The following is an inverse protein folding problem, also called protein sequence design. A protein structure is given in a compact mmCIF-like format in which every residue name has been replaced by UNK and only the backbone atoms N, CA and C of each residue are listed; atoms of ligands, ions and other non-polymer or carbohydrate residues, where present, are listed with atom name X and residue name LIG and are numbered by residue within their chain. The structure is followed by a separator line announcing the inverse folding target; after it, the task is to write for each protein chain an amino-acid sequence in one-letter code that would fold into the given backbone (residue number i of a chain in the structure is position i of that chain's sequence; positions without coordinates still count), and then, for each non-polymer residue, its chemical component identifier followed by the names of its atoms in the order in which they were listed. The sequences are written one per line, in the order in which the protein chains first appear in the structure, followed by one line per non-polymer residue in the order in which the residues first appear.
data_IF_319625639072
#
_entry.id   IF_319625639072
#
_cell.length_a   1.000
_cell.length_b   1.000
_cell.length_c   1.000
_cell.angle_alpha   90.00
_cell.angle_beta   90.00
_cell.angle_gamma   90.00
#
_symmetry.space_group_name_H-M   'P 1'
#
loop_
_entity.id
_entity.type
_entity.pdbx_description
1 polymer ?
#
# COMPACT_ATOMS: atom_id res chain seq x y z
N UNK A 1 2.66 56.17 -36.49
CA UNK A 1 3.92 55.24 -35.98
C UNK A 1 3.42 54.33 -35.32
N UNK A 2 4.01 53.08 -35.55
CA UNK A 2 4.03 51.72 -35.07
C UNK A 2 3.94 51.43 -33.81
N UNK A 3 2.99 50.68 -33.28
CA UNK A 3 3.24 49.86 -32.00
C UNK A 3 4.45 49.26 -31.42
N UNK A 4 4.71 49.46 -29.97
CA UNK A 4 5.01 48.43 -29.16
C UNK A 4 4.65 48.51 -27.57
N UNK A 5 3.77 47.65 -26.76
CA UNK A 5 3.54 46.23 -26.43
C UNK A 5 4.46 45.86 -25.17
N UNK A 6 3.10 46.57 -24.68
CA UNK A 6 3.74 46.18 -22.93
C UNK A 6 2.63 45.13 -22.96
N UNK A 7 2.78 43.67 -22.98
CA UNK A 7 1.83 42.74 -23.39
C UNK A 7 2.41 42.00 -21.53
N UNK A 8 1.86 41.70 -20.68
CA UNK A 8 1.75 41.07 -19.10
C UNK A 8 2.94 40.40 -19.41
N UNK A 9 3.69 39.35 -18.87
CA UNK A 9 4.54 38.51 -18.77
C UNK A 9 3.92 37.43 -17.95
N UNK A 10 3.40 36.98 -18.85
CA UNK A 10 2.84 35.87 -18.58
C UNK A 10 3.16 34.34 -17.97
N UNK A 11 3.40 34.47 -16.24
CA UNK A 11 4.05 32.86 -15.57
C UNK A 11 3.28 32.43 -15.54
N UNK A 12 3.60 31.07 -16.72
CA UNK A 12 2.86 29.77 -16.81
C UNK A 12 3.71 29.40 -15.18
N UNK A 13 2.87 28.08 -14.96
CA UNK A 13 3.22 27.62 -13.33
C UNK A 13 2.65 26.01 -14.21
N UNK A 14 3.41 25.43 -13.23
CA UNK A 14 3.68 23.50 -13.00
C UNK A 14 3.40 23.13 -11.91
N UNK A 15 2.39 22.77 -11.45
CA UNK A 15 2.07 21.36 -10.65
C UNK A 15 2.63 20.02 -10.84
N UNK A 16 3.51 19.78 -9.69
CA UNK A 16 3.61 18.34 -9.77
C UNK A 16 3.64 17.46 -9.25
N UNK A 17 2.87 16.45 -10.47
CA UNK A 17 2.12 15.02 -9.54
C UNK A 17 3.27 14.14 -9.76
N UNK A 18 4.45 14.69 -9.36
CA UNK A 18 5.41 13.62 -9.49
C UNK A 18 5.59 12.85 -7.89
N UNK A 19 5.65 11.53 -8.21
CA UNK A 19 5.54 10.81 -6.69
C UNK A 19 4.81 11.28 -6.05
N UNK A 20 3.68 10.76 -5.26
CA UNK A 20 3.18 10.47 -3.95
C UNK A 20 3.81 10.14 -3.12
N UNK A 21 4.37 10.72 -2.05
CA UNK A 21 5.23 10.78 -0.87
C UNK A 21 4.00 10.98 -0.17
N UNK A 22 3.53 10.02 0.02
CA UNK A 22 2.50 9.67 1.48
C UNK A 22 3.40 8.93 2.61
N UNK A 23 3.91 10.35 3.35
CA UNK A 23 4.23 9.97 4.59
C UNK A 23 3.58 9.38 5.58
N UNK A 24 4.47 8.63 6.13
CA UNK A 24 4.47 7.57 7.40
C UNK A 24 2.98 7.79 8.39
N UNK A 25 2.22 6.88 8.37
CA UNK A 25 1.41 5.88 9.50
C UNK A 25 1.96 4.56 9.67
N UNK A 26 2.35 4.13 10.67
CA UNK A 26 3.30 2.61 9.98
C UNK A 26 2.30 1.66 9.48
N UNK A 27 2.10 0.73 8.52
CA UNK A 27 3.30 -0.47 8.28
C UNK A 27 4.16 -0.42 7.23
N UNK A 28 4.90 -0.96 7.90
CA UNK A 28 6.77 -0.45 7.34
C UNK A 28 6.96 -1.43 5.85
N UNK A 29 5.97 -1.43 5.10
CA UNK A 29 5.99 -2.49 3.96
C UNK A 29 5.09 -1.91 2.98
N UNK A 30 4.95 -0.99 2.63
CA UNK A 30 3.63 0.07 1.84
C UNK A 30 3.41 -0.77 0.51
N UNK A 31 2.75 -1.64 0.30
CA UNK A 31 1.99 -1.57 -0.54
C UNK A 31 1.88 -0.77 -1.89
N UNK A 32 2.38 -1.40 -3.46
CA UNK A 32 2.62 -0.31 -4.22
C UNK A 32 1.24 0.00 -4.72
N UNK A 33 0.78 0.68 -4.55
CA UNK A 33 -0.77 1.43 -5.36
C UNK A 33 -1.73 0.75 -5.60
N UNK A 34 -2.71 1.00 -4.64
CA UNK A 34 -3.90 0.42 -3.97
C UNK A 34 -5.12 1.30 -5.48
N UNK A 35 -5.01 2.24 -5.93
CA UNK A 35 -5.13 3.19 -7.08
C UNK A 35 -3.20 3.74 -7.79
N UNK A 36 -3.57 3.84 -8.92
CA UNK A 36 -3.02 4.90 -9.60
C UNK A 36 -3.63 6.05 -9.66
N UNK A 37 -2.82 6.75 -9.38
CA UNK A 37 -3.54 8.71 -9.96
C UNK A 37 -2.22 9.13 -10.47
N UNK A 38 -3.10 9.67 -11.64
CA UNK A 38 -2.24 10.75 -12.72
C UNK A 38 -3.38 11.75 -12.77
N UNK A 39 -2.81 12.89 -12.68
CA UNK A 39 -3.28 14.27 -13.17
C UNK A 39 -3.32 14.57 -14.64
N UNK A 40 -4.04 15.46 -15.37
CA UNK A 40 -4.08 15.24 -16.37
C UNK A 40 -3.11 16.12 -17.40
N UNK A 41 -2.10 17.07 -16.33
CA UNK A 41 -0.79 17.69 -16.31
C UNK A 41 -0.38 17.16 -14.80
N UNK A 42 1.49 16.92 -15.27
CA UNK A 42 1.62 16.95 -14.07
C UNK A 42 1.22 18.46 -13.35
N UNK A 43 1.47 19.29 -13.75
CA UNK A 43 1.62 21.07 -14.00
C UNK A 43 0.89 22.03 -14.72
N UNK A 44 0.10 22.85 -13.23
CA UNK A 44 -0.95 23.58 -13.77
C UNK A 44 -0.56 24.98 -12.72
N UNK A 45 -1.01 26.38 -13.64
CA UNK A 45 -0.60 27.42 -13.10
C UNK A 45 -2.17 27.93 -11.94
N UNK A 46 -2.13 28.47 -10.65
CA UNK A 46 -3.22 28.96 -10.26
C UNK A 46 -2.99 30.39 -9.90
N UNK A 47 -3.23 31.16 -11.12
CA UNK A 47 -3.73 32.69 -11.04
C UNK A 47 -4.32 33.07 -9.63
N UNK A 48 -4.74 34.34 -9.83
CA UNK A 48 -6.04 35.35 -8.72
C UNK A 48 -7.57 34.52 -8.95
N UNK A 49 -7.66 34.03 -10.05
CA UNK A 49 -9.18 33.83 -10.32
C UNK A 49 -9.40 32.24 -10.20
N UNK A 50 -8.39 31.18 -9.62
CA UNK A 50 -8.28 30.26 -9.24
C UNK A 50 -7.22 29.47 -10.59
N UNK A 51 -8.24 27.71 -10.54
CA UNK A 51 -8.15 26.73 -11.94
C UNK A 51 -8.84 25.47 -11.47
N UNK A 52 -8.61 24.77 -12.28
CA UNK A 52 -9.52 23.45 -12.42
C UNK A 52 -8.18 22.41 -12.73
N UNK A 53 -8.18 21.53 -12.12
CA UNK A 53 -7.09 19.88 -12.56
C UNK A 53 -7.82 18.94 -12.48
N UNK A 54 -8.06 18.12 -14.08
CA UNK A 54 -8.59 16.56 -13.94
C UNK A 54 -7.26 15.80 -13.34
N UNK A 55 -7.54 14.88 -12.98
CA UNK A 55 -6.93 13.82 -11.92
C UNK A 55 -7.94 12.58 -12.58
N UNK A 56 -7.23 11.71 -13.00
CA UNK A 56 -7.61 10.01 -13.25
C UNK A 56 -6.75 9.31 -12.03
N UNK A 57 -7.95 8.09 -11.42
CA UNK A 57 -7.78 7.27 -10.41
C UNK A 57 -8.27 6.14 -11.41
N UNK A 58 -7.02 5.19 -10.98
CA UNK A 58 -7.46 3.39 -11.68
C UNK A 58 -6.99 2.49 -10.76
N UNK A 59 -8.51 1.85 -10.33
CA UNK A 59 -7.88 0.73 -9.44
C UNK A 59 -7.16 -0.52 -10.21
N UNK A 60 -6.46 -0.64 -8.99
CA UNK A 60 -5.17 -1.72 -9.59
C UNK A 60 -5.17 -3.06 -8.77
N UNK A 61 -6.72 -2.94 -8.10
CA UNK A 61 -6.65 -4.34 -7.30
C UNK A 61 -7.64 -5.18 -7.78
N UNK A 62 -7.55 -6.56 -7.16
CA UNK A 62 -8.32 -7.67 -7.72
C UNK A 62 -10.01 -7.26 -7.47
N UNK A 63 -10.30 -6.83 -7.03
CA UNK A 63 -11.77 -6.14 -6.18
C UNK A 63 -12.08 -4.96 -6.37
N UNK A 64 -13.35 -4.32 -6.47
CA UNK A 64 -13.97 -3.29 -6.14
C UNK A 64 -13.66 -2.56 -5.05
N UNK A 65 -13.16 -1.49 -5.01
CA UNK A 65 -13.71 -0.35 -4.01
C UNK A 65 -14.95 0.27 -3.94
N UNK A 66 -15.05 0.79 -2.67
CA UNK A 66 -16.48 1.46 -2.05
C UNK A 66 -16.56 2.61 -1.56
N UNK A 67 -16.91 3.95 -1.59
CA UNK A 67 -17.12 5.00 -1.06
C UNK A 67 -15.57 5.67 -0.98
N UNK A 68 -14.75 5.06 -2.68
CA UNK A 68 -13.21 5.81 -2.45
C UNK A 68 -13.69 7.68 -2.89
N UNK A 69 -13.36 8.35 -1.50
CA UNK A 69 -13.10 10.13 -1.81
C UNK A 69 -11.62 10.63 -2.02
N UNK A 70 -11.54 11.08 -2.48
CA UNK A 70 -9.98 11.70 -2.74
C UNK A 70 -10.31 12.82 -2.22
N UNK A 71 -9.32 13.46 -1.25
CA UNK A 71 -9.16 14.52 -0.85
C UNK A 71 -7.66 15.48 -1.22
N UNK A 72 -7.86 16.71 -1.46
CA UNK A 72 -6.72 17.77 -1.55
C UNK A 72 -7.03 18.66 -0.74
N UNK A 73 -5.77 18.62 0.06
CA UNK A 73 -5.62 20.12 0.48
C UNK A 73 -4.15 21.07 0.71
N UNK A 74 -4.52 22.45 1.04
CA UNK A 74 -2.88 23.14 0.48
C UNK A 74 -3.24 24.16 2.18
N UNK A 75 -2.73 24.82 2.34
CA UNK A 75 -2.67 25.79 3.60
C UNK A 75 -3.11 27.18 2.66
N UNK A 76 -2.79 27.76 1.55
CA UNK A 76 -3.11 28.81 0.62
C UNK A 76 -4.22 28.39 -0.39
N UNK A 77 -4.50 27.09 -0.39
CA UNK A 77 -5.83 26.87 -1.62
C UNK A 77 -6.63 26.67 -1.29
N UNK A 78 -8.06 27.12 -1.26
CA UNK A 78 -9.56 26.07 -1.15
C UNK A 78 -9.97 25.57 -2.19
N UNK A 79 -9.81 24.16 -1.42
CA UNK A 79 -9.61 22.77 -2.60
C UNK A 79 -10.91 22.05 -2.48
N UNK A 80 -11.59 21.75 -4.05
CA UNK A 80 -12.52 21.46 -3.73
C UNK A 80 -12.61 20.01 -5.02
N UNK A 81 -12.77 18.79 -4.50
CA UNK A 81 -13.19 18.02 -5.53
C UNK A 81 -14.55 17.13 -5.90
N UNK A 82 -14.69 17.02 -6.96
CA UNK A 82 -15.90 16.54 -7.78
C UNK A 82 -15.23 15.19 -8.88
N UNK A 83 -15.90 13.96 -8.53
CA UNK A 83 -17.40 13.95 -7.71
C UNK A 83 -16.51 13.43 -6.24
N UNK A 84 -17.27 14.25 -5.26
CA UNK A 84 -16.71 13.99 -3.74
C UNK A 84 -16.90 13.02 -3.16
N UNK A 85 -17.41 11.88 -3.63
CA UNK A 85 -17.49 10.29 -3.39
C UNK A 85 -17.39 9.29 -4.79
N UNK A 86 -16.65 8.47 -4.93
CA UNK A 86 -17.18 7.47 -5.96
C UNK A 86 -17.76 6.11 -5.31
N UNK A 87 -18.40 5.99 -5.28
CA UNK A 87 -19.57 5.15 -4.89
C UNK A 87 -18.78 3.43 -4.94
N UNK A 88 -18.63 3.51 -6.35
CA UNK A 88 -17.81 1.92 -6.43
C UNK A 88 -16.64 2.27 -7.51
N UNK A 89 -15.92 1.52 -7.70
CA UNK A 89 -14.79 2.16 -8.60
C UNK A 89 -14.40 0.03 -8.80
N UNK A 90 -14.68 -0.48 -9.95
CA UNK A 90 -14.14 -1.53 -10.76
C UNK A 90 -12.21 -2.04 -10.41
N UNK A 91 -12.48 -3.51 -10.67
CA UNK A 91 -10.87 -4.03 -11.14
C UNK A 91 -10.55 -3.43 -12.40
N UNK A 92 -9.44 -2.48 -12.39
CA UNK A 92 -8.84 -1.69 -13.84
C UNK A 92 -9.61 -0.62 -13.80
N UNK A 93 -10.79 -0.59 -13.25
CA UNK A 93 -11.49 0.89 -14.14
C UNK A 93 -11.09 2.18 -13.71
N UNK A 94 -10.72 3.19 -14.90
CA UNK A 94 -10.51 4.53 -14.47
C UNK A 94 -11.30 5.22 -14.09
N UNK A 95 -11.67 6.56 -13.27
CA UNK A 95 -12.55 7.45 -13.03
C UNK A 95 -11.96 8.96 -13.22
N UNK A 96 -12.40 9.45 -13.47
CA UNK A 96 -11.76 10.97 -13.58
C UNK A 96 -12.63 11.88 -12.37
N UNK A 97 -11.63 12.72 -11.47
CA UNK A 97 -12.16 13.45 -11.05
C UNK A 97 -11.40 14.95 -11.26
N UNK A 98 -12.41 16.05 -10.92
CA UNK A 98 -11.80 17.12 -11.15
C UNK A 98 -11.44 18.29 -9.80
N UNK A 99 -10.56 18.95 -9.87
CA UNK A 99 -9.83 19.53 -8.90
C UNK A 99 -10.14 20.63 -8.58
N UNK A 100 -11.35 21.79 -8.22
CA UNK A 100 -11.49 23.05 -8.27
C UNK A 100 -10.03 23.44 -6.81
N UNK A 101 -9.30 24.52 -7.49
CA UNK A 101 -8.40 25.18 -6.57
C UNK A 101 -8.69 26.91 -6.35
N UNK A 102 -8.85 27.36 -5.77
CA UNK A 102 -9.21 28.68 -5.35
C UNK A 102 -8.47 29.28 -3.88
N UNK A 103 -7.05 30.26 -4.38
CA UNK A 103 -6.32 31.05 -3.77
C UNK A 103 -7.25 31.39 -2.82
N UNK A 104 -6.46 31.75 -1.75
CA UNK A 104 -7.27 31.99 -0.12
C UNK A 104 -6.74 33.80 -0.40
N UNK A 105 -7.43 34.60 -0.19
CA UNK A 105 -6.90 36.31 -0.08
C UNK A 105 -5.82 36.30 0.31
N UNK A 106 -4.81 37.54 -0.46
CA UNK A 106 -3.27 37.58 -0.36
C UNK A 106 -2.70 36.45 -0.75
N UNK A 107 -2.86 35.10 -1.27
CA UNK A 107 -1.93 34.06 -2.12
C UNK A 107 -1.43 34.77 -3.34
N UNK A 108 -0.01 34.31 -3.41
CA UNK A 108 0.55 34.65 -4.82
C UNK A 108 0.42 33.91 -5.58
N UNK A 109 0.67 34.45 -6.63
CA UNK A 109 0.39 33.66 -8.42
C UNK A 109 1.54 32.82 -8.37
N UNK A 110 1.48 31.49 -7.48
CA UNK A 110 2.82 30.26 -8.05
C UNK A 110 1.98 29.15 -8.03
N UNK A 111 3.43 27.79 -8.16
CA UNK A 111 3.34 26.60 -8.45
C UNK A 111 2.91 26.37 -6.45
N UNK A 112 1.28 25.80 -6.38
CA UNK A 112 1.40 24.94 -5.48
C UNK A 112 1.36 23.73 -5.63
N UNK A 113 2.12 22.69 -4.50
CA UNK A 113 2.05 21.60 -4.01
C UNK A 113 1.44 21.04 -3.45
N UNK A 114 -0.40 20.75 -4.13
CA UNK A 114 -1.12 20.05 -3.32
C UNK A 114 -1.18 18.75 -3.22
N UNK A 115 -1.15 18.72 -1.65
CA UNK A 115 -1.02 17.02 -0.76
C UNK A 115 -2.52 16.29 -1.25
N UNK A 116 -2.69 15.08 -2.58
CA UNK A 116 -3.51 14.50 -2.31
C UNK A 116 -3.83 13.09 -1.23
N UNK A 117 -4.73 13.29 -0.76
CA UNK A 117 -5.11 11.88 0.22
C UNK A 117 -6.07 11.15 -0.30
N UNK A 118 -6.25 9.74 -0.76
CA UNK A 118 -7.09 9.29 -0.65
C UNK A 118 -7.99 8.79 0.58
N UNK A 119 -8.93 7.83 -0.06
CA UNK A 119 -10.12 7.39 1.39
C UNK A 119 -10.69 6.24 1.02
N UNK A 120 -10.91 5.46 1.59
CA UNK A 120 -11.93 4.13 1.21
C UNK A 120 -12.37 3.53 2.19
N UNK A 121 -13.98 3.25 2.67
CA UNK A 121 -14.51 2.64 3.41
C UNK A 121 -13.99 1.20 3.30
N UNK A 122 -13.70 0.14 2.22
CA UNK A 122 -13.22 -0.82 1.76
C UNK A 122 -11.64 -0.54 2.14
N UNK A 123 -10.63 0.34 2.78
CA UNK A 123 -8.96 -0.40 3.14
C UNK A 123 -9.26 -0.85 4.15
N UNK A 124 -10.11 -1.38 4.90
CA UNK A 124 -10.56 -2.92 5.67
C UNK A 124 -9.89 -3.91 5.03
N UNK A 125 -9.02 -4.46 5.61
CA UNK A 125 -8.71 -5.62 4.86
C UNK A 125 -9.06 -6.59 3.99
N UNK A 126 -7.95 -7.81 2.94
CA UNK A 126 -8.05 -8.84 2.30
C UNK A 126 -9.33 -9.45 2.55
N UNK A 127 -9.08 -10.00 3.77
CA UNK A 127 -10.54 -10.79 4.37
C UNK A 127 -12.10 -10.23 4.00
N UNK A 128 -12.55 -8.65 3.84
CA UNK A 128 -13.51 -8.63 3.46
C UNK A 128 -13.24 -8.71 1.95
N UNK A 129 -12.28 -8.36 0.91
CA UNK A 129 -12.18 -8.64 -0.20
C UNK A 129 -12.92 -10.31 -0.71
N UNK A 130 -12.26 -11.18 0.46
CA UNK A 130 -12.41 -12.40 -0.01
C UNK A 130 -13.75 -12.70 0.38
N UNK A 131 -14.75 -12.46 0.63
CA UNK A 131 -16.20 -12.62 0.61
C UNK A 131 -17.07 -12.27 -0.50
N UNK A 132 -16.35 -11.12 -1.53
CA UNK A 132 -17.20 -10.50 -2.44
C UNK A 132 -16.69 -10.86 -3.42
N UNK A 133 -15.59 -11.26 -3.57
CA UNK A 133 -15.27 -11.73 -5.12
C UNK A 133 -14.69 -13.36 -5.50
N UNK A 134 -15.33 -13.59 -6.56
CA UNK A 134 -15.20 -15.13 -7.37
C UNK A 134 -14.08 -15.53 -7.57
N UNK A 135 -13.62 -16.47 -7.28
CA UNK A 135 -12.55 -17.46 -8.15
C UNK A 135 -12.25 -16.99 -9.41
N UNK A 136 -13.55 -17.16 -10.37
CA UNK A 136 -13.66 -16.74 -11.91
C UNK A 136 -12.36 -15.37 -12.07
N UNK A 137 -13.12 -14.22 -11.41
CA UNK A 137 -13.33 -12.87 -11.29
C UNK A 137 -11.58 -12.69 -10.84
N UNK A 138 -10.88 -13.42 -9.69
CA UNK A 138 -9.51 -12.82 -9.63
C UNK A 138 -8.46 -14.06 -10.59
N UNK A 139 -9.10 -15.19 -11.63
CA UNK A 139 -8.23 -16.05 -12.22
C UNK A 139 -8.12 -15.32 -13.35
N UNK A 140 -9.50 -14.43 -13.92
CA UNK A 140 -9.33 -13.23 -14.87
C UNK A 140 -8.39 -12.47 -14.71
N UNK A 141 -8.24 -11.84 -13.80
CA UNK A 141 -7.54 -10.59 -13.14
C UNK A 141 -6.34 -10.67 -13.44
N UNK A 142 -5.80 -12.32 -12.86
CA UNK A 142 -4.27 -12.88 -12.99
C UNK A 142 -3.67 -12.66 -14.58
N UNK A 143 -4.66 -12.68 -15.72
CA UNK A 143 -4.36 -12.79 -17.01
C UNK A 143 -4.20 -11.39 -17.58
N UNK A 144 -4.50 -10.76 -17.03
CA UNK A 144 -4.46 -9.19 -17.66
C UNK A 144 -3.32 -8.18 -16.70
N UNK A 145 -2.72 -7.13 -17.04
CA UNK A 145 -2.04 -6.77 -16.87
C UNK A 145 -2.02 -6.00 -15.21
N UNK A 146 -1.13 -6.60 -14.75
CA UNK A 146 -1.13 -6.30 -13.04
C UNK A 146 -0.09 -6.05 -12.63
N UNK A 147 0.38 -5.78 -11.83
CA UNK A 147 1.69 -5.25 -10.87
C UNK A 147 1.92 -6.81 -10.34
N UNK A 148 3.40 -6.66 -9.78
CA UNK A 148 3.47 -8.41 -9.21
C UNK A 148 2.59 -8.04 -7.40
N UNK A 149 2.64 -7.30 -6.69
CA UNK A 149 1.76 -6.62 -5.82
C UNK A 149 0.17 -7.17 -6.35
N UNK A 150 -0.15 -6.98 -6.78
CA UNK A 150 -1.94 -7.02 -7.10
C UNK A 150 -2.38 -8.73 -7.66
N UNK A 151 -1.23 -9.01 -8.30
CA UNK A 151 -0.65 -10.80 -8.28
C UNK A 151 -0.76 -11.59 -7.11
N UNK A 152 -0.40 -10.98 -6.26
CA UNK A 152 0.14 -11.42 -4.77
C UNK A 152 -1.17 -11.28 -4.13
N UNK A 153 -1.74 -10.62 -3.82
CA UNK A 153 -3.16 -10.53 -3.36
C UNK A 153 -4.07 -11.20 -4.50
N UNK A 154 -4.03 -10.60 -5.58
CA UNK A 154 -5.57 -11.97 -6.05
C UNK A 154 -4.95 -13.65 -6.19
N UNK A 155 -3.33 -13.78 -5.61
CA UNK A 155 -3.26 -15.52 -5.20
C UNK A 155 -3.32 -15.73 -3.34
N UNK A 156 -3.49 -14.89 -2.65
CA UNK A 156 -3.84 -14.58 -1.60
C UNK A 156 -5.25 -14.89 -1.26
N UNK A 157 -6.16 -14.28 -1.92
CA UNK A 157 -7.46 -13.95 -2.17
C UNK A 157 -7.83 -15.52 -2.78
N UNK A 158 -7.33 -16.50 -3.65
CA UNK A 158 -7.36 -17.60 -4.56
C UNK A 158 -7.08 -18.28 -3.01
N UNK A 159 -6.26 -18.47 -2.33
CA UNK A 159 -5.50 -19.12 -1.38
C UNK A 159 -6.47 -19.66 -0.23
N UNK A 160 -7.24 -18.29 0.04
CA UNK A 160 -7.95 -18.42 1.33
C UNK A 160 -9.43 -18.81 0.81
N UNK A 161 -9.54 -18.78 -0.48
CA UNK A 161 -10.94 -19.72 -1.01
C UNK A 161 -10.70 -21.40 -1.14
N UNK A 162 -9.70 -21.52 -1.11
CA UNK A 162 -8.79 -22.89 -0.98
C UNK A 162 -8.67 -23.10 -2.21
N UNK A 163 -8.39 -22.53 -3.29
CA UNK A 163 -7.73 -22.94 -4.32
C UNK A 163 -5.98 -22.75 -4.71
N UNK A 164 -5.41 -24.09 -4.68
CA UNK A 164 -4.45 -24.69 -4.76
C UNK A 164 -2.98 -23.94 -5.39
N UNK A 165 -3.86 -23.52 -6.72
CA UNK A 165 -2.69 -22.80 -8.14
C UNK A 165 -2.16 -21.32 -7.09
N UNK A 166 -3.31 -20.43 -6.77
CA UNK A 166 -3.21 -19.42 -5.82
C UNK A 166 -1.97 -19.46 -4.90
N UNK A 167 -2.73 -20.53 -4.61
CA UNK A 167 -1.75 -21.22 -3.14
C UNK A 167 -0.10 -21.26 -3.56
N UNK A 168 0.01 -22.37 -4.52
CA UNK A 168 1.20 -22.67 -5.18
C UNK A 168 2.14 -21.48 -5.43
N UNK A 169 1.29 -20.60 -6.15
CA UNK A 169 2.04 -19.14 -7.06
C UNK A 169 2.61 -18.16 -5.59
N UNK A 170 1.69 -18.23 -4.61
CA UNK A 170 2.62 -17.63 -2.90
C UNK A 170 3.65 -18.60 -3.17
N UNK A 171 4.09 -19.64 -2.73
CA UNK A 171 5.22 -20.64 -2.61
C UNK A 171 6.34 -19.95 -3.42
N UNK A 172 6.11 -20.22 -4.46
CA UNK A 172 7.15 -19.97 -5.37
C UNK A 172 7.30 -18.54 -5.55
N UNK A 173 6.53 -18.01 -5.31
CA UNK A 173 7.08 -16.24 -4.98
C UNK A 173 8.06 -16.04 -3.88
N UNK A 174 7.17 -17.02 -2.72
CA UNK A 174 8.22 -16.45 -1.32
C UNK A 174 9.56 -16.98 -1.65
N UNK A 175 10.08 -17.70 -2.33
CA UNK A 175 11.25 -18.23 -2.84
C UNK A 175 12.14 -17.07 -3.57
N UNK A 176 11.64 -16.44 -4.76
CA UNK A 176 11.89 -15.28 -5.00
C UNK A 176 12.65 -13.96 -4.54
N UNK A 177 13.30 -12.81 -4.95
CA UNK A 177 13.87 -11.81 -4.18
C UNK A 177 13.05 -10.97 -4.21
N UNK A 178 13.36 -10.09 -2.90
CA UNK A 178 12.69 -9.36 -2.41
C UNK A 178 12.10 -7.73 -3.88
N UNK A 179 11.15 -7.20 -3.51
CA UNK A 179 9.89 -7.16 -2.38
C UNK A 179 8.91 -8.19 -2.43
N UNK A 180 9.08 -9.24 -3.99
CA UNK A 180 8.34 -10.26 -4.02
C UNK A 180 7.60 -11.46 -2.56
N UNK A 181 9.03 -11.87 -2.26
CA UNK A 181 9.06 -12.97 -1.02
C UNK A 181 8.34 -12.33 0.36
N UNK A 182 9.03 -10.94 0.21
CA UNK A 182 8.17 -10.43 1.66
C UNK A 182 6.65 -10.02 1.70
N UNK A 183 5.99 -9.95 0.47
CA UNK A 183 4.72 -9.52 -0.02
C UNK A 183 4.34 -11.39 -0.62
N UNK A 184 4.56 -12.52 -0.85
CA UNK A 184 4.24 -13.69 -0.28
C UNK A 184 4.40 -13.88 1.18
N UNK A 185 5.41 -13.83 1.57
CA UNK A 185 5.21 -14.10 3.15
C UNK A 185 3.92 -13.65 3.86
N UNK A 186 3.53 -12.77 3.55
CA UNK A 186 2.30 -11.61 4.87
C UNK A 186 0.97 -12.40 3.83
N UNK A 187 0.97 -12.72 2.55
CA UNK A 187 0.07 -13.12 2.14
C UNK A 187 -0.27 -15.09 2.31
N UNK A 188 0.57 -14.85 2.51
CA UNK A 188 0.39 -16.98 3.48
C UNK A 188 0.42 -16.70 4.50
N UNK A 189 0.81 -16.00 5.51
CA UNK A 189 0.40 -15.18 6.59
C UNK A 189 -1.39 -15.06 7.00
N UNK A 190 -1.92 -14.43 6.16
CA UNK A 190 -3.08 -14.21 6.03
C UNK A 190 -4.04 -15.02 5.69
N UNK A 191 -3.69 -16.15 5.21
CA UNK A 191 -4.31 -16.86 4.51
C UNK A 191 -4.38 -17.76 6.29
N UNK A 192 -4.12 -18.08 7.57
CA UNK A 192 -4.21 -18.15 8.55
C UNK A 192 -4.22 -20.04 8.32
N UNK A 193 -3.83 -20.56 7.32
CA UNK A 193 -3.72 -22.16 7.01
C UNK A 193 -2.55 -22.65 7.81
N UNK A 194 -2.69 -23.72 8.61
CA UNK A 194 -1.51 -24.53 9.39
C UNK A 194 -0.31 -24.89 8.11
N UNK A 195 -0.43 -24.94 6.68
CA UNK A 195 0.03 -25.43 5.94
C UNK A 195 0.55 -24.17 5.34
N UNK A 196 0.27 -22.83 5.34
CA UNK A 196 1.01 -21.78 5.42
C UNK A 196 2.28 -21.38 6.29
N UNK A 197 1.75 -21.83 7.50
CA UNK A 197 2.82 -21.85 8.52
C UNK A 197 3.90 -22.71 8.24
N UNK A 198 3.58 -24.05 8.00
CA UNK A 198 5.02 -25.16 7.44
C UNK A 198 5.52 -24.45 6.68
N UNK A 199 4.82 -23.91 5.75
CA UNK A 199 5.30 -23.49 3.99
C UNK A 199 6.65 -22.28 4.86
N UNK A 200 5.84 -21.27 5.74
CA UNK A 200 6.68 -19.97 6.29
C UNK A 200 7.89 -19.98 7.60
N UNK A 201 7.46 -21.27 7.91
CA UNK A 201 8.89 -22.17 8.31
C UNK A 201 9.60 -22.64 7.96
N UNK A 202 9.72 -23.27 6.97
CA UNK A 202 10.38 -23.94 5.73
C UNK A 202 10.98 -22.94 5.02
N UNK A 203 10.82 -22.08 4.88
CA UNK A 203 11.31 -20.71 3.86
C UNK A 203 12.31 -20.00 5.09
N UNK A 204 12.59 -20.00 6.42
CA UNK A 204 13.20 -19.45 7.25
C UNK A 204 14.51 -20.46 6.77
N UNK A 205 14.76 -21.80 6.25
CA UNK A 205 15.74 -22.59 6.26
C UNK A 205 16.58 -21.97 4.66
N UNK A 206 16.05 -21.46 3.99
CA UNK A 206 16.21 -20.62 2.65
C UNK A 206 17.45 -19.75 2.62
N UNK A 207 17.82 -19.11 3.81
CA UNK A 207 18.43 -17.62 3.76
C UNK A 207 18.18 -16.80 3.27
N UNK A 208 16.68 -16.65 3.51
CA UNK A 208 16.07 -15.56 2.87
C UNK A 208 16.85 -14.27 3.38
N UNK A 209 16.49 -12.62 2.82
CA UNK A 209 16.33 -11.92 3.05
C UNK A 209 16.28 -11.33 4.06
N UNK A 210 16.93 -10.33 4.73
CA UNK A 210 16.19 -9.79 6.20
C UNK A 210 15.01 -9.11 6.08
N UNK A 211 14.34 -8.81 5.11
CA UNK A 211 13.21 -7.96 4.38
C UNK A 211 12.24 -9.27 4.77
N UNK A 212 12.53 -10.36 4.07
CA UNK A 212 11.46 -11.31 3.92
C UNK A 212 11.51 -12.13 5.19
N UNK A 213 12.67 -12.27 5.70
CA UNK A 213 12.63 -12.89 7.38
C UNK A 213 11.86 -11.81 8.48
N UNK A 214 12.04 -10.23 8.71
CA UNK A 214 11.02 -9.79 9.10
C UNK A 214 9.47 -9.93 8.61
N UNK A 215 9.35 -10.13 7.54
CA UNK A 215 7.68 -10.78 6.78
C UNK A 215 6.95 -11.92 7.30
N UNK A 216 7.95 -12.98 7.00
CA UNK A 216 8.26 -14.27 7.74
C UNK A 216 7.67 -13.88 9.45
N UNK A 217 8.39 -13.61 9.91
CA UNK A 217 8.26 -13.39 11.47
C UNK A 217 7.17 -12.77 12.03
N UNK A 218 6.70 -11.57 11.53
CA UNK A 218 5.46 -11.51 11.27
C UNK A 218 4.24 -11.87 10.75
N UNK A 219 4.47 -12.28 9.63
CA UNK A 219 3.33 -13.87 9.41
C UNK A 219 3.00 -15.20 10.46
N UNK A 220 3.90 -15.23 10.57
CA UNK A 220 3.77 -16.62 11.93
C UNK A 220 3.26 -16.04 13.40
N UNK A 221 3.60 -14.51 13.65
CA UNK A 221 3.04 -14.33 15.07
C UNK A 221 1.27 -13.96 14.34
N UNK A 222 1.22 -13.22 13.53
CA UNK A 222 -0.16 -13.19 12.92
C UNK A 222 -0.91 -14.83 12.72
N UNK A 223 -0.41 -15.26 12.61
CA UNK A 223 -1.12 -17.15 12.22
C UNK A 223 -1.55 -17.47 13.71
N UNK A 224 -1.39 -17.48 14.36
CA UNK A 224 -1.59 -17.24 16.35
C UNK A 224 -1.75 -19.05 16.13
N UNK A 225 -0.36 -20.02 15.07
CA UNK A 225 0.33 -20.80 15.22
C UNK A 225 0.94 -21.53 16.34
N UNK A 226 0.75 -22.34 17.11
CA UNK A 226 1.47 -22.86 18.31
C UNK A 226 3.34 -23.22 17.95
N UNK A 227 2.92 -23.91 16.71
CA UNK A 227 4.31 -24.41 16.44
C UNK A 227 4.90 -22.85 15.83
N UNK A 228 4.46 -21.86 15.78
CA UNK A 228 5.36 -20.93 15.29
C UNK A 228 6.48 -20.44 16.56
N UNK A 229 5.97 -20.48 17.69
CA UNK A 229 7.11 -19.39 19.00
C UNK A 229 8.11 -20.47 18.63
N UNK A 230 8.61 -21.98 18.68
CA UNK A 230 10.15 -21.98 18.10
C UNK A 230 11.05 -21.12 16.85
N UNK A 231 10.58 -21.11 15.80
CA UNK A 231 10.60 -20.54 14.46
C UNK A 231 11.09 -18.89 15.27
N UNK A 232 9.73 -18.43 15.77
CA UNK A 232 10.03 -16.75 16.17
C UNK A 232 11.53 -16.50 17.53
N UNK A 233 11.40 -17.87 18.43
CA UNK A 233 12.15 -17.68 19.49
C UNK A 233 13.94 -18.02 18.76
N UNK A 234 13.71 -18.42 17.95
CA UNK A 234 15.37 -18.23 17.24
C UNK A 234 15.01 -17.23 16.24
N UNK A 235 14.42 -16.61 15.49
CA UNK A 235 14.87 -15.19 14.79
C UNK A 235 14.82 -14.12 15.57
N UNK A 236 14.41 -14.18 16.95
CA UNK A 236 14.44 -13.32 18.14
C UNK A 236 16.13 -13.18 18.65
N UNK A 237 17.00 -14.31 18.32
CA UNK A 237 17.99 -13.89 18.25
C UNK A 237 19.40 -14.11 17.32
N UNK A 238 18.54 -13.11 15.97
CA UNK A 238 19.16 -12.89 14.74
C UNK A 238 20.05 -11.86 15.33
N UNK A 239 20.93 -11.39 14.80
CA UNK A 239 22.13 -10.40 15.17
C UNK A 239 21.57 -9.22 14.02
N UNK A 240 20.39 -9.78 12.93
CA UNK A 240 19.87 -8.73 12.65
C UNK A 240 18.85 -7.37 13.17
N UNK A 241 19.08 -6.93 13.55
CA UNK A 241 17.89 -5.53 14.51
C UNK A 241 16.88 -5.56 14.06
N UNK A 242 16.50 -5.91 12.55
CA UNK A 242 15.18 -5.74 12.22
C UNK A 242 14.19 -6.76 12.09
N UNK A 243 15.38 -8.00 12.03
CA UNK A 243 14.70 -9.54 12.18
C UNK A 243 14.35 -9.70 13.65
N UNK A 244 14.94 -9.75 14.86
CA UNK A 244 15.18 -9.63 15.90
C UNK A 244 14.09 -8.73 16.03
N UNK A 245 13.68 -7.76 16.16
CA UNK A 245 12.63 -6.70 16.58
C UNK A 245 11.60 -7.56 15.69
N UNK A 246 11.05 -8.27 14.71
CA UNK A 246 9.84 -8.26 14.09
C UNK A 246 9.51 -9.92 14.84
N UNK A 247 10.67 -10.84 14.99
CA UNK A 247 10.26 -11.57 15.69
C UNK A 247 9.93 -11.44 17.21
N UNK A 248 10.22 -10.83 17.98
CA UNK A 248 9.73 -10.32 18.96
C UNK A 248 8.37 -9.66 19.46
N UNK A 249 8.12 -8.71 17.80
CA UNK A 249 6.55 -8.43 17.73
C UNK A 249 5.31 -9.93 17.32
N UNK A 250 6.24 -10.68 16.81
CA UNK A 250 5.75 -12.08 16.23
C UNK A 250 5.41 -13.05 17.34
N UNK A 251 5.95 -12.77 18.28
CA UNK A 251 6.04 -13.49 19.78
C UNK A 251 5.08 -12.88 20.36
N UNK A 252 4.69 -12.03 20.72
CA UNK A 252 3.72 -10.83 21.47
C UNK A 252 2.53 -11.23 20.70
N UNK A 253 2.39 -11.18 19.41
CA UNK A 253 1.02 -11.64 18.44
C UNK A 253 0.36 -13.00 18.85
N UNK A 254 1.96 -13.97 19.09
CA UNK A 254 1.52 -15.23 19.49
C UNK A 254 0.38 -15.32 20.99
N UNK A 255 0.65 -15.05 21.46
CA UNK A 255 0.20 -14.97 23.28
C UNK A 255 0.55 -13.39 24.21
N UNK A 256 -0.69 -13.14 24.61
CA UNK A 256 -0.25 -12.03 25.91
C UNK A 256 0.41 -12.45 26.92
N UNK A 257 2.18 -12.59 27.34
CA UNK A 257 2.98 -12.22 28.10
C UNK A 257 3.95 -12.85 27.63
N UNK A 258 4.66 -11.66 26.76
CA UNK A 258 6.25 -11.58 26.50
C UNK A 258 6.57 -11.68 28.46
N UNK A 259 8.15 -12.47 28.09
CA UNK A 259 8.41 -12.59 29.18
C UNK A 259 9.62 -11.05 29.10
N UNK A 260 9.34 -10.21 29.97
CA UNK A 260 9.84 -8.67 30.59
C UNK A 260 11.21 -9.01 29.90
N UNK A 261 12.05 -10.19 30.69
CA UNK A 261 12.99 -9.90 30.30
C UNK A 261 13.86 -9.84 28.98
N UNK A 262 13.13 -10.81 28.00
CA UNK A 262 13.73 -10.51 26.71
C UNK A 262 12.94 -9.24 25.93
N UNK A 263 12.35 -8.61 26.43
CA UNK A 263 11.81 -7.32 26.03
C UNK A 263 12.83 -6.25 26.14
N UNK A 264 13.13 -6.34 27.58
CA UNK A 264 14.54 -5.67 27.80
C UNK A 264 15.40 -6.08 27.28
N UNK A 265 15.91 -7.05 27.25
CA UNK A 265 17.33 -7.23 26.90
C UNK A 265 17.70 -6.65 25.03
N UNK A 266 16.07 -6.62 24.59
CA UNK A 266 16.11 -6.44 23.45
C UNK A 266 16.27 -4.75 23.18
N UNK A 267 15.93 -4.35 23.98
CA UNK A 267 15.69 -3.13 24.32
C UNK A 267 17.08 -2.54 24.48
N UNK A 268 17.84 -2.82 25.68
CA UNK A 268 19.19 -2.66 25.88
C UNK A 268 20.13 -2.65 25.12
N UNK A 269 20.06 -3.13 23.67
CA UNK A 269 21.34 -3.52 22.95
C UNK A 269 21.17 -1.77 22.03
N UNK A 270 20.78 -1.32 21.96
CA UNK A 270 20.60 0.26 21.59
C UNK A 270 21.52 1.15 21.56
N UNK A 271 22.95 1.20 21.43
CA UNK A 271 24.45 2.17 21.36
C UNK A 271 24.21 2.28 19.92
#
# INVERSE_FOLDING_TARGET
MRKTGLLLAGAFVVVNTGLVFGHFCNNVYRIPGRFLIKAESPLKTIGKEGGTLKVYLKNNFPYAFRDVRLRAAHDALDVTVEPAVLQRVEPGEKKQLTLTLKPKEGTAAKDYDVKIMLSSAAWRNTEMAAADVSVDALKQYLRGEGNTWAKIVAWELLAMKGDAEGFSSLVSTLSQRPPGSSFAAYALGNTRTPRAVEVLIGAIQQNPSEQTLCAIAWALGHSKAANARQPLEALAKSEAEPVKISALAGLSLLGQKVDEAVFKQALEHRD
#
